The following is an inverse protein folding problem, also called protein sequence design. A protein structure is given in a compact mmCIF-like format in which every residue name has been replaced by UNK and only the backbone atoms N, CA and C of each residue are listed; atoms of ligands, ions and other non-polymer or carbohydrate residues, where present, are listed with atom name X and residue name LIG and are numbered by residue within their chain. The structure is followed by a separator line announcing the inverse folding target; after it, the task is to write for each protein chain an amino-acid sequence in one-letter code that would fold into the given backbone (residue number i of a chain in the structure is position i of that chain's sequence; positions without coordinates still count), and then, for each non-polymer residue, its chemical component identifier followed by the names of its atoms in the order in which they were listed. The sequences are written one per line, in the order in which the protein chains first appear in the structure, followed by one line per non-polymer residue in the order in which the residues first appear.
data_IF_774664598867
#
_entry.id   IF_774664598867
#
_cell.length_a   1.000
_cell.length_b   1.000
_cell.length_c   1.000
_cell.angle_alpha   90.00
_cell.angle_beta   90.00
_cell.angle_gamma   90.00
#
_symmetry.space_group_name_H-M   'P 1'
#
loop_
_entity.id
_entity.type
_entity.pdbx_description
1 polymer ?
#
# COMPACT_ATOMS: atom_id res chain seq x y z
N UNK A 1 1.32 -72.00 -20.37
CA UNK A 1 2.31 -72.19 -19.69
C UNK A 1 2.52 -71.55 -18.78
N UNK A 2 2.02 -70.11 -18.29
CA UNK A 2 2.37 -69.28 -17.92
C UNK A 2 1.90 -69.06 -15.97
N UNK A 3 1.00 -70.03 -15.78
CA UNK A 3 0.43 -70.01 -14.17
C UNK A 3 1.61 -70.39 -13.10
N UNK A 4 2.39 -70.92 -13.17
CA UNK A 4 3.12 -71.72 -12.44
C UNK A 4 4.61 -71.15 -11.43
N UNK A 5 5.08 -69.96 -12.31
CA UNK A 5 5.70 -68.86 -12.00
C UNK A 5 5.35 -67.63 -11.27
N UNK A 6 3.88 -67.54 -11.14
CA UNK A 6 3.47 -66.05 -10.96
C UNK A 6 2.94 -66.42 -9.91
N UNK A 7 2.82 -67.45 -8.64
CA UNK A 7 2.43 -68.28 -7.77
C UNK A 7 3.86 -67.42 -6.77
N UNK A 8 5.24 -67.40 -7.05
CA UNK A 8 6.23 -67.02 -5.82
C UNK A 8 6.44 -65.65 -6.26
N UNK A 9 6.14 -64.76 -7.21
CA UNK A 9 6.27 -62.95 -6.98
C UNK A 9 5.24 -62.42 -7.20
N UNK A 10 4.36 -61.91 -6.42
CA UNK A 10 3.23 -60.74 -6.09
C UNK A 10 3.28 -59.78 -5.81
N UNK A 11 4.20 -58.64 -6.00
CA UNK A 11 4.10 -57.54 -5.04
C UNK A 11 3.25 -56.58 -4.23
N UNK A 12 1.63 -56.76 -4.63
CA UNK A 12 0.64 -56.58 -4.07
C UNK A 12 0.41 -57.28 -3.14
N UNK A 13 0.38 -58.45 -2.63
CA UNK A 13 0.30 -59.37 -1.60
C UNK A 13 1.32 -59.61 -0.52
N UNK A 14 2.70 -59.47 -1.40
CA UNK A 14 4.14 -59.15 -0.68
C UNK A 14 4.44 -58.64 0.05
N UNK A 15 3.60 -57.04 -0.40
CA UNK A 15 3.54 -55.74 0.21
C UNK A 15 2.63 -55.64 1.18
N UNK A 16 1.34 -56.01 1.03
CA UNK A 16 0.38 -56.36 1.52
C UNK A 16 -0.79 -54.82 1.02
N UNK A 17 -0.54 -54.30 -0.43
CA UNK A 17 -1.16 -52.81 -0.15
C UNK A 17 -2.45 -53.31 -0.96
N UNK A 18 -3.16 -54.33 -1.09
CA UNK A 18 -4.53 -54.44 -0.93
C UNK A 18 -4.85 -54.70 0.27
N UNK A 19 -6.44 -54.48 0.50
CA UNK A 19 -7.29 -55.01 1.54
C UNK A 19 -7.52 -56.22 1.00
N UNK A 20 -7.47 -57.34 2.02
CA UNK A 20 -8.41 -58.63 1.65
C UNK A 20 -9.80 -58.48 1.72
N UNK A 21 -10.40 -57.41 2.38
CA UNK A 21 -11.96 -56.54 1.68
C UNK A 21 -11.78 -56.73 -0.36
N UNK A 22 -13.23 -57.08 -0.42
CA UNK A 22 -13.69 -57.07 -1.44
C UNK A 22 -13.88 -55.81 -2.56
N UNK A 23 -13.30 -54.60 -2.17
CA UNK A 23 -13.48 -53.25 -1.94
C UNK A 23 -12.25 -53.16 -3.31
N UNK A 24 -11.09 -53.74 -3.18
CA UNK A 24 -9.80 -53.66 -3.86
C UNK A 24 -8.97 -52.08 -3.13
N UNK A 25 -9.60 -51.47 -1.75
CA UNK A 25 -8.61 -50.41 -1.84
C UNK A 25 -7.40 -50.69 -1.29
N UNK A 26 -6.27 -49.69 -1.29
CA UNK A 26 -5.23 -49.84 -1.07
C UNK A 26 -4.87 -49.12 0.26
N UNK A 27 -4.63 -50.12 1.21
CA UNK A 27 -4.35 -50.17 2.83
C UNK A 27 -2.98 -49.17 2.93
N UNK A 28 -2.94 -47.99 3.42
CA UNK A 28 -1.61 -47.27 3.88
C UNK A 28 -0.97 -48.05 4.42
N UNK A 29 0.85 -48.49 4.63
CA UNK A 29 1.43 -49.23 4.95
C UNK A 29 2.23 -48.34 5.88
N UNK A 30 2.06 -47.41 6.59
CA UNK A 30 2.48 -46.60 7.43
C UNK A 30 1.63 -47.70 9.00
N UNK A 31 2.43 -47.59 9.80
CA UNK A 31 2.64 -48.06 11.14
C UNK A 31 1.93 -46.84 12.20
N UNK A 32 1.47 -46.67 12.60
CA UNK A 32 1.26 -45.78 14.12
C UNK A 32 2.10 -46.86 15.18
N UNK A 33 2.84 -45.56 15.52
CA UNK A 33 3.73 -45.72 17.09
C UNK A 33 3.62 -45.54 17.94
N UNK A 34 2.32 -44.88 17.79
CA UNK A 34 1.47 -44.64 19.39
C UNK A 34 0.52 -46.01 19.71
N UNK A 35 0.27 -46.56 18.76
CA UNK A 35 -0.83 -47.87 18.74
C UNK A 35 -0.14 -48.79 18.56
N UNK A 36 0.98 -49.34 19.13
CA UNK A 36 1.93 -50.83 19.17
C UNK A 36 2.45 -50.84 17.96
N UNK A 37 2.81 -49.89 16.86
CA UNK A 37 2.73 -50.02 15.58
C UNK A 37 2.30 -51.07 14.67
N UNK A 38 0.68 -50.84 15.44
CA UNK A 38 -0.94 -51.26 14.35
C UNK A 38 -0.26 -50.55 12.86
N UNK A 39 -0.79 -51.36 11.86
CA UNK A 39 -1.23 -51.06 10.83
C UNK A 39 -2.02 -49.90 10.64
N UNK A 40 -1.78 -48.83 9.60
CA UNK A 40 -2.83 -47.33 9.37
C UNK A 40 -4.12 -48.05 8.96
N UNK A 41 -5.58 -48.02 9.02
CA UNK A 41 -6.48 -48.38 8.55
C UNK A 41 -7.27 -47.28 7.76
N UNK A 42 -6.24 -46.48 6.96
CA UNK A 42 -6.29 -45.32 5.75
C UNK A 42 -6.31 -45.63 4.70
N UNK A 43 -7.72 -45.93 3.79
CA UNK A 43 -7.60 -46.72 2.60
C UNK A 43 -7.27 -45.30 1.67
N UNK A 44 -6.18 -45.26 0.81
CA UNK A 44 -5.97 -44.53 -0.05
C UNK A 44 -6.72 -45.21 -1.56
N UNK A 45 -7.61 -43.62 -2.03
CA UNK A 45 -8.55 -43.72 -2.83
C UNK A 45 -8.12 -43.19 -4.25
N UNK A 46 -9.17 -43.04 -5.26
CA UNK A 46 -9.11 -42.01 -6.41
C UNK A 46 -7.91 -42.55 -7.15
N UNK A 47 -7.21 -41.52 -7.69
CA UNK A 47 -5.69 -41.16 -8.71
C UNK A 47 -4.92 -41.98 -8.11
N UNK A 48 -4.24 -41.57 -6.76
CA UNK A 48 -3.38 -42.53 -6.27
C UNK A 48 -3.55 -43.63 -6.36
N UNK A 49 -4.35 -44.20 -5.69
CA UNK A 49 -4.52 -45.56 -6.15
C UNK A 49 -4.43 -46.48 -7.50
N UNK A 50 -4.93 -45.74 -8.36
CA UNK A 50 -4.51 -46.04 -9.61
C UNK A 50 -3.18 -45.92 -9.96
N UNK A 51 -2.21 -44.72 -9.51
CA UNK A 51 -0.91 -44.63 -9.25
C UNK A 51 -0.16 -45.69 -8.53
N UNK A 52 -0.54 -46.16 -7.65
CA UNK A 52 -0.24 -47.31 -6.99
C UNK A 52 -0.06 -48.85 -7.49
N UNK A 53 -1.30 -49.10 -8.20
CA UNK A 53 -1.29 -50.53 -9.17
C UNK A 53 -0.59 -50.25 -10.35
N UNK A 54 -0.16 -49.17 -11.01
CA UNK A 54 0.62 -48.92 -11.92
C UNK A 54 2.38 -49.27 -11.24
N UNK A 55 2.29 -48.99 -10.44
CA UNK A 55 3.86 -48.99 -9.89
C UNK A 55 4.22 -50.19 -9.64
N UNK A 56 2.92 -51.33 -9.06
CA UNK A 56 2.52 -52.92 -8.90
C UNK A 56 3.45 -53.55 -10.01
N UNK A 57 2.01 -52.86 -10.89
CA UNK A 57 2.02 -53.68 -12.07
C UNK A 57 3.26 -53.88 -12.76
N UNK A 58 4.14 -52.68 -12.30
CA UNK A 58 5.53 -52.25 -13.14
C UNK A 58 6.85 -53.17 -12.39
N UNK A 59 6.30 -53.48 -11.44
CA UNK A 59 7.27 -54.24 -10.53
C UNK A 59 7.17 -55.81 -10.86
N UNK A 60 5.92 -55.99 -10.86
CA UNK A 60 5.24 -57.58 -11.19
C UNK A 60 6.26 -58.18 -12.53
N UNK A 61 6.64 -56.86 -13.20
CA UNK A 61 7.63 -57.31 -14.70
C UNK A 61 8.77 -57.66 -14.28
N UNK A 62 9.27 -57.28 -13.31
CA UNK A 62 10.68 -57.09 -12.78
C UNK A 62 11.13 -58.35 -11.92
N UNK A 63 12.23 -59.63 -12.22
CA UNK A 63 12.54 -60.21 -11.42
C UNK A 63 12.43 -59.62 -9.68
N UNK A 64 12.58 -60.66 -8.66
CA UNK A 64 12.38 -60.17 -7.61
C UNK A 64 14.13 -59.12 -7.30
N UNK A 65 14.80 -60.34 -7.76
CA UNK A 65 16.35 -60.10 -7.60
C UNK A 65 17.13 -58.34 -8.61
N UNK A 66 16.21 -57.92 -9.44
CA UNK A 66 16.49 -56.89 -10.21
C UNK A 66 15.68 -55.61 -9.38
N UNK A 67 14.87 -55.75 -8.47
CA UNK A 67 14.34 -54.95 -7.68
C UNK A 67 15.18 -53.72 -6.86
N UNK A 68 15.11 -52.63 -7.47
CA UNK A 68 15.93 -52.11 -6.39
C UNK A 68 15.54 -50.68 -5.53
N UNK A 69 15.83 -50.38 -4.39
CA UNK A 69 15.09 -49.13 -3.16
C UNK A 69 14.40 -48.04 -3.94
N UNK A 70 15.00 -48.01 -5.02
CA UNK A 70 14.84 -46.79 -5.57
C UNK A 70 13.69 -46.81 -6.84
N UNK A 71 13.06 -48.10 -6.99
CA UNK A 71 12.00 -49.21 -7.53
C UNK A 71 10.59 -48.87 -6.45
N UNK A 72 11.01 -49.41 -5.15
CA UNK A 72 10.14 -49.16 -4.17
C UNK A 72 9.87 -47.93 -3.52
N UNK A 73 10.69 -46.74 -4.05
CA UNK A 73 10.70 -45.84 -3.38
C UNK A 73 9.47 -44.82 -3.55
N UNK A 74 9.13 -44.81 -5.14
CA UNK A 74 7.43 -44.23 -5.84
C UNK A 74 6.97 -44.49 -5.35
N UNK A 75 7.00 -46.13 -4.91
CA UNK A 75 5.89 -46.61 -4.12
C UNK A 75 5.33 -46.68 -2.86
N UNK A 76 6.25 -47.03 -2.27
CA UNK A 76 6.22 -46.60 -0.67
C UNK A 76 5.64 -45.28 -0.35
N UNK A 77 5.97 -44.13 -0.82
CA UNK A 77 5.59 -42.71 -0.93
C UNK A 77 3.79 -42.58 -1.19
N UNK A 78 3.55 -43.50 -2.43
CA UNK A 78 2.05 -42.99 -2.51
C UNK A 78 1.34 -44.08 -2.02
N UNK A 79 2.05 -44.69 -1.28
CA UNK A 79 0.60 -46.07 -0.34
C UNK A 79 0.80 -45.55 1.39
N UNK A 80 1.22 -44.33 1.38
CA UNK A 80 1.65 -43.53 2.92
C UNK A 80 0.29 -42.31 3.08
N UNK A 81 -0.56 -42.30 3.84
CA UNK A 81 -1.40 -41.16 4.20
C UNK A 81 -0.70 -39.91 4.06
N UNK A 82 -0.85 -38.97 3.29
CA UNK A 82 -0.16 -38.07 3.61
C UNK A 82 -0.19 -36.54 4.88
N UNK A 83 -1.04 -37.06 5.31
CA UNK A 83 -1.16 -36.43 6.33
C UNK A 83 -0.31 -36.92 8.28
N UNK A 84 -0.27 -38.13 7.82
CA UNK A 84 0.04 -38.63 9.64
C UNK A 84 1.47 -39.32 9.13
N UNK A 85 1.82 -40.35 7.43
CA UNK A 85 2.92 -41.47 7.81
C UNK A 85 3.38 -40.65 6.47
N UNK A 86 3.38 -39.28 5.74
CA UNK A 86 4.63 -38.71 4.68
C UNK A 86 5.91 -38.93 5.07
N UNK A 87 6.51 -38.92 6.49
CA UNK A 87 7.84 -39.87 6.93
C UNK A 87 8.33 -40.70 6.94
N UNK A 88 7.45 -41.74 6.67
CA UNK A 88 7.89 -43.06 6.79
C UNK A 88 8.01 -44.02 6.12
N UNK A 89 8.61 -43.06 4.40
CA UNK A 89 8.57 -43.21 3.53
C UNK A 89 10.16 -44.29 2.98
N UNK A 90 11.12 -44.11 4.20
CA UNK A 90 12.15 -44.55 4.53
C UNK A 90 12.20 -46.43 5.19
N UNK A 91 11.59 -45.96 6.04
CA UNK A 91 11.19 -47.28 7.11
C UNK A 91 10.40 -48.32 6.26
N UNK A 92 9.43 -47.78 5.26
CA UNK A 92 8.39 -49.02 4.53
C UNK A 92 9.38 -49.32 3.26
N UNK A 93 10.04 -48.49 2.77
CA UNK A 93 11.29 -49.10 1.72
C UNK A 93 12.29 -49.96 2.26
N UNK A 94 13.11 -49.55 3.55
CA UNK A 94 13.85 -50.60 3.94
C UNK A 94 13.10 -52.10 4.24
N UNK A 95 12.06 -51.99 5.19
CA UNK A 95 11.42 -52.91 5.29
C UNK A 95 10.66 -54.09 4.03
N UNK A 96 10.31 -53.52 3.38
CA UNK A 96 9.84 -53.76 1.64
C UNK A 96 11.04 -54.90 1.09
N UNK A 97 12.25 -53.75 0.97
CA UNK A 97 13.36 -54.30 0.53
C UNK A 97 13.73 -56.02 1.24
N UNK A 98 13.38 -56.02 2.67
CA UNK A 98 14.29 -57.11 3.04
C UNK A 98 13.44 -58.36 2.89
N UNK A 99 11.57 -57.95 2.42
CA UNK A 99 10.38 -58.76 1.97
C UNK A 99 10.88 -59.47 0.49
N UNK A 100 11.60 -58.61 -0.33
CA UNK A 100 11.96 -58.78 -1.68
C UNK A 100 13.45 -59.49 -1.77
N UNK A 101 14.25 -59.20 -0.87
CA UNK A 101 15.22 -59.99 -0.67
C UNK A 101 15.15 -61.66 -0.07
N UNK A 102 14.10 -62.12 0.99
CA UNK A 102 13.65 -63.32 0.74
C UNK A 102 12.72 -63.60 -0.47
N UNK A 103 11.81 -62.51 -1.03
CA UNK A 103 11.36 -63.66 -2.23
C UNK A 103 12.53 -64.36 -3.52
N UNK A 104 13.49 -63.12 -3.74
CA UNK A 104 14.59 -63.46 -4.81
C UNK A 104 15.21 -64.85 -4.66
N UNK A 105 15.71 -65.06 -2.92
CA UNK A 105 16.04 -66.25 -2.18
C UNK A 105 15.17 -67.48 -2.61
N UNK A 106 13.74 -67.59 -2.59
CA UNK A 106 12.94 -68.32 -2.81
C UNK A 106 12.45 -68.35 -3.99
N UNK A 107 12.77 -67.04 -4.95
CA UNK A 107 12.58 -67.44 -6.89
C UNK A 107 13.77 -68.26 -7.06
N UNK A 108 14.76 -68.44 -6.95
CA UNK A 108 15.90 -68.74 -7.32
C UNK A 108 16.03 -70.23 -6.64
N UNK A 109 15.92 -70.76 -5.73
CA UNK A 109 15.08 -72.16 -5.09
C UNK A 109 14.45 -72.75 -5.83
N UNK A 110 13.40 -72.23 -6.43
CA UNK A 110 12.30 -72.60 -7.06
C UNK A 110 12.52 -72.54 -8.52
N UNK A 111 13.09 -71.62 -9.31
CA UNK A 111 14.37 -72.42 -10.79
C UNK A 111 15.46 -72.97 -10.57
N UNK A 112 15.59 -73.74 -9.52
CA UNK A 112 16.55 -74.13 -9.62
C UNK A 112 15.95 -75.90 -9.57
N UNK A 113 14.99 -76.05 -8.94
CA UNK A 113 14.31 -77.45 -8.70
C UNK A 113 13.39 -77.70 -10.34
N UNK A 114 12.75 -76.53 -10.92
CA UNK A 114 12.48 -77.28 -12.39
C UNK A 114 13.35 -77.98 -13.04
N UNK A 115 14.79 -77.59 -13.51
CA UNK A 115 15.74 -77.45 -14.30
C UNK A 115 16.74 -78.97 -13.86
N UNK A 116 16.11 -79.86 -13.03
CA UNK A 116 16.10 -81.83 -12.95
C UNK A 116 15.65 -82.38 -14.35
N UNK A 117 16.31 -82.82 -15.25
CA UNK A 117 15.13 -84.07 -15.80
C UNK A 117 14.98 -85.01 -15.40
N UNK A 118 13.68 -85.45 -14.95
CA UNK A 118 13.39 -86.88 -14.91
C UNK A 118 13.41 -88.06 -15.85
N UNK A 119 14.26 -88.99 -15.48
CA UNK A 119 14.82 -90.11 -16.60
C UNK A 119 13.57 -90.96 -17.03
N UNK A 120 13.84 -91.29 -17.84
CA UNK A 120 12.67 -92.25 -18.45
C UNK A 120 11.89 -93.86 -17.57
N UNK A 121 11.09 -94.19 -17.87
CA UNK A 121 10.31 -95.66 -17.62
C UNK A 121 10.00 -96.46 -18.95
N UNK A 122 10.37 -97.69 -19.36
CA UNK A 122 10.37 -97.99 -20.50
C UNK A 122 9.24 -99.02 -20.79
N UNK A 123 8.62 -98.84 -22.91
CA UNK A 123 7.99 -99.91 -23.06
C UNK A 123 7.78 -101.31 -22.90
N UNK A 124 6.87 -101.97 -22.50
CA UNK A 124 7.15 -103.65 -22.15
C UNK A 124 6.09 -103.73 -23.58
N UNK A 125 6.86 -104.76 -24.52
CA UNK A 125 6.93 -104.75 -25.77
C UNK A 125 6.49 -106.60 -25.04
N UNK A 126 5.30 -107.30 -25.31
CA UNK A 126 5.07 -108.81 -25.21
C UNK A 126 5.61 -109.36 -26.79
N UNK A 127 5.97 -110.51 -27.04
CA UNK A 127 5.68 -111.31 -27.98
C UNK A 127 6.26 -112.98 -27.44
N UNK A 128 5.23 -113.71 -27.43
CA UNK A 128 5.71 -115.12 -27.39
C UNK A 128 4.10 -115.66 -27.84
N UNK A 129 4.13 -117.22 -28.55
CA UNK A 129 5.18 -117.93 -29.66
C UNK A 129 4.20 -119.07 -30.32
N UNK A 130 4.17 -119.58 -31.51
CA UNK A 130 4.02 -120.09 -32.01
C UNK A 130 5.11 -121.45 -32.48
N UNK A 131 4.53 -122.95 -32.98
CA UNK A 131 4.93 -123.66 -33.53
C UNK A 131 6.13 -124.70 -33.14
N UNK A 132 6.26 -126.22 -33.10
CA UNK A 132 5.02 -127.12 -33.73
C UNK A 132 5.59 -128.03 -32.69
N UNK A 133 4.54 -129.00 -32.99
CA UNK A 133 4.48 -130.45 -33.60
C UNK A 133 5.33 -131.77 -33.44
N UNK A 134 4.47 -132.93 -32.71
CA UNK A 134 4.33 -134.21 -33.71
C UNK A 134 3.34 -134.87 -33.58
N UNK A 135 2.98 -135.40 -34.58
CA UNK A 135 2.21 -136.34 -35.42
C UNK A 135 2.10 -138.13 -34.77
N UNK A 136 1.26 -138.68 -34.40
CA UNK A 136 1.22 -140.13 -34.29
C UNK A 136 0.07 -140.59 -35.43
N UNK A 137 0.43 -141.01 -36.32
CA UNK A 137 -0.68 -141.66 -37.60
C UNK A 137 -1.87 -141.97 -36.82
N UNK A 138 -2.75 -142.02 -37.66
CA UNK A 138 -4.01 -142.38 -37.16
C UNK A 138 -4.90 -143.35 -38.30
N UNK A 139 -5.07 -144.92 -38.32
CA UNK A 139 -5.96 -145.30 -38.80
C UNK A 139 -7.46 -145.20 -39.32
N UNK A 140 -8.05 -145.95 -39.89
CA UNK A 140 -8.66 -145.74 -41.43
C UNK A 140 -10.12 -145.04 -40.27
N UNK A 141 -10.50 -144.59 -39.05
CA UNK A 141 -11.48 -144.20 -37.99
C UNK A 141 -11.28 -142.72 -38.06
N UNK A 142 -9.82 -142.30 -38.23
CA UNK A 142 -9.41 -141.30 -37.95
C UNK A 142 -9.18 -140.45 -39.71
N UNK A 143 -9.62 -141.09 -40.69
CA UNK A 143 -10.10 -140.23 -42.27
C UNK A 143 -11.12 -139.55 -41.89
N UNK A 144 -12.14 -140.16 -41.48
CA UNK A 144 -13.64 -140.21 -41.43
C UNK A 144 -13.43 -138.68 -40.26
N UNK A 145 -13.02 -138.74 -39.33
CA UNK A 145 -12.46 -137.86 -38.00
C UNK A 145 -12.12 -136.74 -38.08
N UNK A 146 -11.20 -136.71 -39.47
CA UNK A 146 -10.14 -135.72 -40.02
C UNK A 146 -10.97 -135.07 -41.28
N UNK A 147 -11.81 -135.72 -41.68
CA UNK A 147 -12.67 -135.09 -42.70
C UNK A 147 -13.53 -134.01 -42.10
N UNK A 148 -14.34 -135.00 -40.64
CA UNK A 148 -15.69 -133.81 -40.28
C UNK A 148 -14.61 -132.74 -39.68
N UNK A 149 -13.56 -133.00 -38.70
CA UNK A 149 -12.82 -131.98 -38.81
C UNK A 149 -12.75 -131.11 -39.27
N UNK A 150 -11.73 -131.56 -40.89
CA UNK A 150 -12.04 -130.40 -41.97
C UNK A 150 -13.20 -129.82 -42.36
N UNK A 151 -13.97 -130.04 -42.48
CA UNK A 151 -15.38 -129.95 -42.83
C UNK A 151 -15.94 -128.37 -41.75
N UNK A 152 -15.78 -129.00 -40.50
CA UNK A 152 -16.17 -128.22 -39.60
C UNK A 152 -15.47 -127.05 -39.31
N UNK A 153 -14.12 -127.05 -39.42
CA UNK A 153 -12.73 -126.08 -39.27
C UNK A 153 -13.15 -125.00 -40.69
N UNK A 154 -13.49 -125.78 -41.71
CA UNK A 154 -13.26 -125.10 -42.97
C UNK A 154 -14.66 -124.26 -42.81
N UNK A 155 -15.90 -124.24 -42.55
CA UNK A 155 -17.23 -123.79 -41.97
C UNK A 155 -16.97 -122.61 -40.78
N UNK A 156 -16.07 -123.35 -39.94
CA UNK A 156 -15.64 -122.08 -38.66
C UNK A 156 -14.86 -121.23 -39.37
N UNK A 157 -13.78 -121.18 -39.93
CA UNK A 157 -12.72 -120.62 -40.99
C UNK A 157 -13.78 -119.86 -41.53
N UNK A 158 -14.82 -120.06 -42.32
CA UNK A 158 -15.73 -119.23 -43.55
C UNK A 158 -16.42 -118.00 -42.81
N UNK A 159 -17.23 -118.55 -41.65
CA UNK A 159 -17.74 -118.11 -41.02
C UNK A 159 -16.97 -117.11 -40.26
N UNK A 160 -16.15 -117.28 -39.67
CA UNK A 160 -14.89 -116.47 -38.93
C UNK A 160 -14.43 -115.16 -39.84
N UNK A 161 -14.58 -115.92 -41.46
CA UNK A 161 -13.82 -114.84 -42.30
C UNK A 161 -15.10 -113.80 -42.58
N UNK A 162 -16.28 -114.17 -43.13
CA UNK A 162 -17.45 -114.08 -42.27
C UNK A 162 -17.41 -112.47 -41.55
N UNK A 163 -18.12 -113.37 -40.22
CA UNK A 163 -17.65 -112.06 -39.32
C UNK A 163 -16.34 -110.95 -39.35
N UNK A 164 -15.14 -111.25 -39.65
CA UNK A 164 -14.23 -110.46 -39.60
C UNK A 164 -14.01 -109.29 -41.14
N UNK A 165 -14.66 -109.65 -42.06
CA UNK A 165 -14.97 -109.24 -42.92
C UNK A 165 -16.13 -108.07 -42.58
N UNK A 166 -17.31 -108.63 -41.67
CA UNK A 166 -18.60 -107.57 -41.26
C UNK A 166 -17.79 -106.64 -40.48
N UNK A 167 -17.09 -106.89 -39.68
CA UNK A 167 -16.51 -105.91 -38.79
C UNK A 167 -15.37 -105.24 -39.18
N UNK A 168 -14.43 -105.60 -40.27
CA UNK A 168 -13.66 -104.40 -40.75
C UNK A 168 -14.73 -103.57 -42.35
N UNK A 169 -15.73 -104.00 -42.40
CA UNK A 169 -16.56 -102.84 -43.11
C UNK A 169 -17.36 -102.15 -42.15
N UNK A 170 -17.64 -102.73 -40.77
CA UNK A 170 -18.26 -101.81 -39.90
C UNK A 170 -16.97 -100.52 -39.32
N UNK A 171 -15.91 -101.18 -39.16
CA UNK A 171 -14.79 -100.26 -39.28
C UNK A 171 -13.89 -99.48 -40.01
N UNK A 172 -14.05 -99.69 -41.34
CA UNK A 172 -14.13 -98.74 -42.38
C UNK A 172 -15.35 -97.65 -42.15
N UNK A 173 -16.30 -98.15 -42.21
CA UNK A 173 -17.71 -97.12 -42.31
C UNK A 173 -17.81 -96.10 -40.75
N UNK A 174 -16.86 -96.67 -39.34
CA UNK A 174 -16.66 -95.61 -38.73
C UNK A 174 -15.51 -94.79 -38.69
N UNK A 175 -14.11 -95.59 -39.51
CA UNK A 175 -13.54 -94.66 -40.03
C UNK A 175 -13.79 -93.29 -40.88
N UNK A 176 -14.81 -93.41 -41.93
CA UNK A 176 -15.08 -92.44 -42.83
C UNK A 176 -16.36 -91.66 -41.97
N UNK A 177 -16.98 -92.03 -41.19
CA UNK A 177 -18.00 -91.07 -40.62
C UNK A 177 -16.43 -90.30 -39.66
N UNK A 178 -16.00 -90.77 -38.69
CA UNK A 178 -14.58 -90.07 -38.03
C UNK A 178 -14.09 -89.16 -38.52
N UNK A 179 -13.85 -89.54 -40.24
CA UNK A 179 -12.84 -88.62 -40.59
C UNK A 179 -13.75 -87.24 -41.23
N UNK A 180 -15.46 -87.54 -41.65
CA UNK A 180 -15.87 -86.46 -41.66
C UNK A 180 -16.51 -85.53 -40.57
N UNK A 181 -16.37 -85.73 -39.28
CA UNK A 181 -16.41 -85.19 -38.47
C UNK A 181 -15.54 -84.60 -38.01
N UNK A 182 -13.94 -85.02 -37.86
CA UNK A 182 -12.86 -84.06 -38.15
C UNK A 182 -12.77 -83.35 -38.95
N UNK A 183 -13.46 -83.36 -40.37
CA UNK A 183 -12.91 -82.19 -41.11
C UNK A 183 -14.51 -81.22 -41.18
N UNK A 184 -15.48 -81.51 -40.78
CA UNK A 184 -16.61 -80.35 -39.62
C UNK A 184 -15.92 -79.81 -38.80
N UNK A 185 -15.68 -80.52 -37.59
CA UNK A 185 -14.87 -79.56 -36.48
C UNK A 185 -13.88 -78.71 -36.76
N UNK A 186 -13.04 -78.91 -38.27
CA UNK A 186 -11.83 -78.63 -38.81
C UNK A 186 -12.45 -76.82 -38.97
N UNK A 187 -13.82 -77.19 -39.99
CA UNK A 187 -14.09 -75.93 -40.85
C UNK A 187 -14.79 -75.23 -39.25
N UNK A 188 -15.66 -75.50 -38.71
CA UNK A 188 -16.03 -75.13 -37.24
C UNK A 188 -14.65 -73.71 -36.45
N UNK A 189 -13.92 -74.85 -36.29
CA UNK A 189 -12.67 -73.98 -35.26
C UNK A 189 -12.23 -73.11 -35.88
N UNK A 190 -12.20 -73.21 -37.17
CA UNK A 190 -11.04 -72.45 -38.65
C UNK A 190 -12.32 -71.20 -38.37
N UNK A 191 -13.41 -71.44 -38.93
CA UNK A 191 -14.62 -70.49 -38.81
C UNK A 191 -14.26 -69.16 -37.44
N UNK A 192 -14.10 -70.06 -36.03
CA UNK A 192 -14.13 -69.28 -34.66
C UNK A 192 -13.21 -68.42 -34.58
N UNK A 193 -11.61 -69.21 -35.43
CA UNK A 193 -10.31 -68.14 -35.42
C UNK A 193 -10.43 -67.32 -36.11
N UNK A 194 -11.15 -67.39 -37.28
CA UNK A 194 -11.36 -66.24 -38.31
C UNK A 194 -12.20 -64.61 -37.72
N UNK A 195 -13.30 -65.41 -37.00
CA UNK A 195 -14.17 -64.75 -36.56
C UNK A 195 -13.65 -64.11 -35.36
N UNK A 196 -12.55 -64.56 -34.34
CA UNK A 196 -11.76 -63.98 -33.24
C UNK A 196 -10.58 -62.97 -33.67
N UNK A 197 -9.93 -63.50 -35.05
CA UNK A 197 -9.13 -62.55 -35.16
C UNK A 197 -9.95 -61.38 -36.05
N UNK A 198 -11.01 -61.14 -36.45
CA UNK A 198 -11.60 -59.98 -36.72
C UNK A 198 -11.99 -59.26 -35.60
N UNK A 199 -12.32 -59.64 -34.54
CA UNK A 199 -12.54 -59.18 -33.08
C UNK A 199 -11.59 -58.43 -32.87
N UNK A 200 -10.39 -58.68 -32.84
CA UNK A 200 -8.72 -58.83 -32.18
C UNK A 200 -8.30 -57.64 -33.02
N UNK A 201 -8.59 -57.42 -34.45
CA UNK A 201 -8.49 -56.36 -35.43
C UNK A 201 -9.09 -55.31 -35.25
N UNK A 202 -10.47 -55.63 -35.29
CA UNK A 202 -11.48 -54.49 -34.31
C UNK A 202 -11.16 -53.42 -33.07
N UNK A 203 -10.84 -54.30 -32.37
CA UNK A 203 -10.10 -53.76 -31.18
C UNK A 203 -8.89 -53.38 -30.89
N UNK A 204 -7.66 -53.55 -31.83
CA UNK A 204 -6.75 -52.87 -32.13
C UNK A 204 -7.19 -52.05 -32.83
N UNK A 205 -8.14 -51.25 -33.93
CA UNK A 205 -8.69 -49.85 -34.38
C UNK A 205 -9.42 -49.33 -33.43
N UNK A 206 -9.82 -49.87 -32.55
CA UNK A 206 -10.46 -48.75 -31.25
C UNK A 206 -9.44 -48.45 -30.51
N UNK A 207 -8.15 -49.04 -30.21
CA UNK A 207 -7.70 -48.66 -28.68
C UNK A 207 -6.53 -47.88 -29.76
N UNK A 208 -6.04 -48.03 -31.29
CA UNK A 208 -5.54 -46.90 -31.63
C UNK A 208 -6.00 -45.33 -32.19
N UNK A 209 -7.67 -45.51 -32.55
CA UNK A 209 -8.29 -44.19 -32.33
C UNK A 209 -8.35 -43.65 -31.08
N UNK A 210 -8.25 -44.45 -30.09
CA UNK A 210 -8.48 -43.85 -28.53
C UNK A 210 -7.10 -43.24 -28.23
N UNK A 211 -5.99 -43.91 -28.56
CA UNK A 211 -4.51 -43.60 -28.47
C UNK A 211 -4.54 -42.14 -29.23
N UNK A 212 -5.30 -41.44 -30.49
CA UNK A 212 -4.71 -40.81 -31.14
C UNK A 212 -5.58 -39.48 -30.70
N UNK A 213 -6.94 -39.67 -30.25
CA UNK A 213 -7.66 -38.98 -29.11
C UNK A 213 -7.06 -38.45 -27.99
N UNK A 214 -6.26 -39.27 -27.27
CA UNK A 214 -5.13 -39.30 -25.99
C UNK A 214 -4.50 -37.92 -26.39
N UNK A 215 -3.67 -38.37 -27.44
CA UNK A 215 -2.49 -37.39 -28.34
C UNK A 215 -2.84 -35.68 -28.17
N UNK A 216 -4.31 -35.99 -29.20
CA UNK A 216 -4.83 -34.80 -29.05
C UNK A 216 -4.78 -33.74 -28.26
N UNK A 217 -5.48 -34.72 -26.83
CA UNK A 217 -5.63 -33.99 -25.53
C UNK A 217 -4.78 -33.76 -24.58
N UNK A 218 -3.85 -34.70 -25.25
CA UNK A 218 -2.50 -33.64 -24.31
C UNK A 218 -2.20 -32.50 -24.70
N UNK A 219 -2.20 -32.51 -26.04
CA UNK A 219 -1.53 -31.16 -26.82
C UNK A 219 -2.65 -29.90 -26.43
N UNK A 220 -3.52 -30.16 -26.95
CA UNK A 220 -4.62 -29.33 -25.82
C UNK A 220 -4.12 -28.81 -24.90
N UNK A 221 -4.08 -29.59 -23.98
CA UNK A 221 -3.70 -29.53 -22.63
C UNK A 221 -2.56 -28.56 -21.77
N UNK A 222 -1.59 -29.01 -22.81
CA UNK A 222 -0.25 -28.32 -22.66
C UNK A 222 -0.66 -26.98 -23.41
N UNK A 223 -1.45 -27.00 -24.41
CA UNK A 223 -1.07 -25.77 -25.20
C UNK A 223 -2.02 -24.33 -23.73
N UNK A 224 -2.70 -24.96 -23.46
CA UNK A 224 -3.69 -24.23 -22.38
C UNK A 224 -2.80 -24.34 -21.37
N UNK A 225 -2.20 -25.01 -20.64
CA UNK A 225 -1.09 -24.82 -19.57
C UNK A 225 0.44 -23.61 -20.09
N UNK A 226 0.34 -23.66 -21.18
CA UNK A 226 1.57 -22.37 -21.98
C UNK A 226 0.71 -21.32 -21.61
N UNK A 227 -1.06 -21.15 -21.98
CA UNK A 227 -1.43 -19.98 -21.88
C UNK A 227 -1.91 -19.16 -19.91
N UNK A 228 -1.68 -20.44 -19.01
CA UNK A 228 -2.05 -20.29 -17.75
C UNK A 228 -0.81 -19.35 -17.37
N UNK A 229 0.20 -20.09 -17.90
CA UNK A 229 1.42 -19.72 -17.34
C UNK A 229 2.00 -18.07 -17.96
N UNK A 230 1.41 -17.63 -19.14
CA UNK A 230 1.49 -16.84 -20.04
C UNK A 230 0.74 -15.56 -18.80
N UNK A 231 -0.51 -16.07 -18.47
CA UNK A 231 -1.44 -15.03 -17.63
C UNK A 231 -1.02 -15.00 -16.28
N UNK A 232 -0.24 -16.04 -15.45
CA UNK A 232 0.38 -16.09 -14.11
C UNK A 232 1.62 -15.09 -14.42
N UNK A 233 2.14 -14.62 -15.24
CA UNK A 233 3.39 -14.04 -15.52
C UNK A 233 2.65 -12.46 -15.90
N UNK A 234 1.97 -12.71 -16.52
CA UNK A 234 1.24 -11.04 -17.02
C UNK A 234 0.48 -10.12 -15.32
N UNK A 235 -0.40 -11.64 -14.87
CA UNK A 235 -0.57 -11.00 -13.66
C UNK A 235 0.76 -10.31 -11.90
N UNK A 236 1.69 -11.40 -12.42
CA UNK A 236 2.98 -11.02 -11.47
C UNK A 236 3.69 -9.87 -11.98
N UNK A 237 3.62 -9.51 -13.42
CA UNK A 237 3.79 -8.14 -13.64
C UNK A 237 2.74 -6.98 -13.39
N UNK A 238 2.06 -7.69 -13.26
CA UNK A 238 1.09 -6.22 -12.99
C UNK A 238 0.56 -5.72 -11.31
N UNK A 239 0.85 -6.97 -10.54
CA UNK A 239 1.46 -6.90 -8.84
C UNK A 239 2.74 -6.32 -8.96
N UNK A 240 3.66 -6.39 -9.45
CA UNK A 240 4.87 -5.49 -9.52
C UNK A 240 4.45 -3.63 -9.89
N UNK A 241 3.73 -3.53 -11.06
CA UNK A 241 3.75 -2.20 -11.53
C UNK A 241 2.85 -1.88 -10.31
N UNK A 242 1.51 -2.43 -9.99
CA UNK A 242 1.03 -1.91 -8.84
C UNK A 242 1.68 -1.83 -7.42
N UNK A 243 2.45 -2.25 -6.73
CA UNK A 243 3.68 -1.74 -5.95
C UNK A 243 4.16 -0.40 -6.19
N UNK A 244 4.77 -0.59 -7.59
CA UNK A 244 5.75 0.67 -7.50
C UNK A 244 4.73 2.30 -7.55
N UNK A 245 3.06 1.97 -7.94
CA UNK A 245 2.16 2.76 -8.23
C UNK A 245 2.34 3.18 -6.74
N UNK A 246 1.64 2.51 -5.84
CA UNK A 246 1.71 3.07 -4.37
C UNK A 246 2.84 3.49 -3.97
N UNK A 247 4.13 3.16 -4.03
CA UNK A 247 5.01 3.96 -3.51
C UNK A 247 5.40 5.12 -4.16
N UNK A 248 5.12 5.44 -5.60
CA UNK A 248 5.01 6.97 -6.27
C UNK A 248 3.85 7.56 -5.35
N UNK A 249 2.33 6.98 -5.01
CA UNK A 249 1.30 7.49 -4.21
C UNK A 249 1.91 8.12 -2.96
N UNK A 250 2.39 7.28 -2.41
CA UNK A 250 2.91 7.82 -1.05
C UNK A 250 4.12 8.85 -0.98
N UNK A 251 4.80 8.95 -1.59
CA UNK A 251 5.93 10.05 -2.47
C UNK A 251 5.00 10.69 -2.42
N UNK A 252 3.84 11.34 -3.61
CA UNK A 252 3.30 12.57 -3.76
C UNK A 252 2.09 13.04 -2.34
N UNK A 253 2.03 11.99 -2.12
CA UNK A 253 1.07 12.17 -0.16
C UNK A 253 2.09 12.99 0.43
N UNK A 254 3.39 12.54 0.60
CA UNK A 254 4.32 13.90 1.29
C UNK A 254 4.72 14.98 0.87
N UNK A 255 4.77 14.75 -0.25
CA UNK A 255 5.37 16.11 -1.10
C UNK A 255 4.00 16.97 -0.67
N UNK A 256 2.70 16.75 -1.76
CA UNK A 256 1.26 17.17 -1.15
C UNK A 256 1.07 17.90 0.60
N UNK A 257 1.22 17.24 1.43
CA UNK A 257 1.81 17.53 2.71
C UNK A 257 2.46 18.38 3.19
N UNK A 258 3.56 18.55 2.57
CA UNK A 258 4.82 19.75 3.15
C UNK A 258 4.52 21.03 2.38
N UNK A 259 4.30 20.98 1.23
CA UNK A 259 3.15 21.83 0.38
C UNK A 259 2.14 22.70 1.42
N UNK A 260 1.41 21.79 1.54
CA UNK A 260 0.46 22.47 2.31
C UNK A 260 0.76 23.22 3.52
N UNK A 261 1.97 22.63 4.54
CA UNK A 261 2.63 23.18 5.53
C UNK A 261 3.50 24.67 4.91
N UNK A 262 3.65 24.35 4.04
CA UNK A 262 4.41 25.76 3.23
C UNK A 262 3.16 27.00 2.99
N UNK A 263 2.07 26.80 2.56
CA UNK A 263 1.28 27.74 2.40
C UNK A 263 0.82 27.78 3.32
N UNK A 264 0.62 27.29 4.58
CA UNK A 264 -0.14 28.04 5.98
C UNK A 264 0.74 28.61 6.60
N UNK A 265 2.13 28.18 6.27
CA UNK A 265 3.19 29.20 7.29
C UNK A 265 3.08 30.60 6.00
N UNK A 266 3.32 30.43 5.37
CA UNK A 266 3.52 31.41 4.13
C UNK A 266 1.92 32.50 4.36
N UNK A 267 0.72 31.99 4.63
CA UNK A 267 -0.61 32.46 5.05
C UNK A 267 -0.38 33.09 6.14
N UNK A 268 -0.02 32.65 7.05
CA UNK A 268 0.60 33.46 8.82
C UNK A 268 1.44 34.72 8.57
N UNK A 269 2.67 34.41 7.52
CA UNK A 269 3.58 35.54 7.39
C UNK A 269 2.94 36.79 6.68
N UNK A 270 2.20 36.48 5.97
CA UNK A 270 1.46 37.43 5.36
C UNK A 270 0.52 38.27 6.34
N UNK A 271 -0.74 37.50 6.82
CA UNK A 271 -1.47 38.23 7.79
C UNK A 271 -0.78 39.02 8.79
N UNK A 272 0.74 38.45 9.45
CA UNK A 272 1.18 39.37 10.43
C UNK A 272 1.56 40.44 9.64
N UNK A 273 2.24 40.34 8.28
CA UNK A 273 2.68 41.68 8.03
C UNK A 273 1.78 42.29 7.90
N UNK A 274 0.24 41.90 7.23
CA UNK A 274 -0.69 42.72 6.95
C UNK A 274 -1.04 43.63 8.08
N UNK A 275 -0.78 42.96 9.50
CA UNK A 275 -0.95 43.24 11.19
C UNK A 275 0.05 44.57 11.29
N UNK A 276 1.40 44.57 10.70
CA UNK A 276 1.87 45.20 11.01
C UNK A 276 1.55 46.49 10.31
N UNK A 277 1.66 46.51 8.76
CA UNK A 277 1.40 47.55 7.86
C UNK A 277 0.48 48.49 8.44
N UNK A 278 -0.47 47.94 8.79
CA UNK A 278 -2.29 48.41 9.20
C UNK A 278 -1.44 49.08 10.64
N UNK A 279 -1.25 48.54 11.79
CA UNK A 279 -0.37 49.37 12.93
C UNK A 279 0.56 50.18 12.35
N UNK A 280 0.96 50.16 11.57
CA UNK A 280 1.87 51.20 10.71
C UNK A 280 1.59 52.42 10.33
N UNK A 281 0.68 51.94 9.58
CA UNK A 281 -0.32 52.76 8.88
C UNK A 281 -1.03 54.25 9.85
N UNK A 282 -2.09 53.31 10.68
CA UNK A 282 -2.57 53.74 11.91
C UNK A 282 -1.48 55.04 12.14
N UNK A 283 -0.57 54.67 12.91
CA UNK A 283 0.56 55.63 13.50
C UNK A 283 1.21 56.56 12.40
N UNK A 284 1.04 56.37 11.34
CA UNK A 284 1.81 57.36 10.67
C UNK A 284 0.56 58.35 10.10
N UNK A 285 -0.91 58.14 10.31
CA UNK A 285 -2.06 58.76 10.45
C UNK A 285 -2.26 59.74 11.30
N UNK A 286 -1.76 58.85 12.84
CA UNK A 286 -1.78 59.93 13.99
C UNK A 286 -0.68 61.15 13.65
N UNK A 287 0.88 60.77 13.28
CA UNK A 287 1.67 61.64 13.66
C UNK A 287 1.33 62.56 12.09
N UNK A 288 0.57 62.61 11.51
CA UNK A 288 0.60 63.46 10.16
C UNK A 288 -0.80 64.32 10.90
N UNK A 289 -1.75 63.75 11.81
CA UNK A 289 -2.48 64.69 12.51
C UNK A 289 -1.79 65.58 12.99
N UNK A 290 -1.18 65.38 14.07
CA UNK A 290 0.12 66.20 15.11
C UNK A 290 0.49 67.04 14.01
N UNK A 291 1.35 66.93 13.00
CA UNK A 291 1.85 67.67 12.34
C UNK A 291 1.16 68.88 12.13
N UNK A 292 -0.05 68.27 11.62
CA UNK A 292 -1.13 69.16 10.32
C UNK A 292 -1.45 70.22 12.29
N UNK A 293 -1.56 69.95 12.99
CA UNK A 293 -1.91 70.66 14.39
C UNK A 293 -1.14 71.88 14.74
N UNK A 294 0.25 71.04 14.77
CA UNK A 294 1.72 72.05 15.16
C UNK A 294 1.79 72.71 14.50
N UNK A 295 1.55 72.77 12.65
CA UNK A 295 1.45 73.92 11.86
C UNK A 295 0.21 74.82 12.09
N UNK A 296 -0.99 74.33 11.82
CA UNK A 296 -2.22 75.12 12.76
C UNK A 296 -1.40 76.36 13.93
N UNK A 297 -0.83 75.83 14.97
CA UNK A 297 -0.31 76.51 15.69
C UNK A 297 0.65 77.10 15.50
N UNK A 298 1.83 77.16 14.52
CA UNK A 298 2.92 77.64 13.89
C UNK A 298 1.97 78.78 13.20
N UNK A 299 1.07 78.89 12.20
CA UNK A 299 0.82 80.04 11.97
C UNK A 299 0.03 81.12 12.56
N UNK A 300 -1.02 80.14 14.05
CA UNK A 300 -1.71 81.02 15.07
C UNK A 300 -0.46 81.71 15.33
N UNK A 301 1.11 81.35 15.94
CA UNK A 301 2.00 82.15 16.51
C UNK A 301 2.45 83.28 15.69
N UNK A 302 2.85 82.75 14.30
CA UNK A 302 2.78 83.83 13.35
C UNK A 302 2.52 84.89 13.12
N UNK A 303 0.80 84.73 13.19
CA UNK A 303 0.01 85.86 13.09
C UNK A 303 -0.11 86.84 14.15
N UNK A 304 0.16 86.15 15.78
CA UNK A 304 0.80 86.89 16.70
C UNK A 304 1.36 87.36 16.91
N UNK A 305 2.56 87.61 16.51
CA UNK A 305 4.03 87.87 16.27
C UNK A 305 3.61 89.10 14.90
N UNK A 306 2.71 88.85 14.19
CA UNK A 306 2.65 90.06 13.34
C UNK A 306 2.00 91.25 13.84
N UNK A 307 0.96 90.48 14.48
CA UNK A 307 -0.13 91.67 15.60
C UNK A 307 0.59 92.55 16.77
N UNK A 308 1.60 91.43 17.05
CA UNK A 308 3.01 92.05 18.10
C UNK A 308 3.68 93.02 17.55
N UNK A 309 3.90 93.25 16.58
CA UNK A 309 4.84 93.70 15.44
C UNK A 309 4.13 94.89 15.17
N UNK A 310 2.99 94.83 14.44
CA UNK A 310 2.14 96.23 13.99
C UNK A 310 2.43 97.01 15.45
N UNK A 311 1.46 96.43 16.78
CA UNK A 311 1.49 97.35 17.58
C UNK A 311 2.64 98.40 18.38
N UNK A 312 3.52 97.21 18.17
CA UNK A 312 4.93 97.98 18.32
C UNK A 312 5.51 99.26 17.50
N UNK A 313 5.47 99.26 16.24
CA UNK A 313 5.57 100.00 15.46
C UNK A 313 4.59 101.77 15.95
N UNK A 314 3.06 100.79 16.11
CA UNK A 314 2.20 102.04 16.46
C UNK A 314 2.61 102.50 18.18
N UNK A 315 3.11 102.34 18.56
CA UNK A 315 3.91 102.32 20.14
C UNK A 315 4.96 103.15 19.65
N UNK A 316 5.67 102.90 18.83
CA UNK A 316 6.82 103.53 18.25
C UNK A 316 6.87 104.65 17.54
N UNK A 317 5.75 105.08 17.21
CA UNK A 317 5.13 105.63 16.20
C UNK A 317 4.64 106.94 17.27
N UNK A 318 3.60 106.25 18.45
CA UNK A 318 2.97 107.51 19.36
C UNK A 318 4.13 108.15 20.01
N UNK A 319 5.39 107.08 20.59
CA UNK A 319 6.44 107.32 21.36
C UNK A 319 7.16 108.66 20.52
N UNK A 320 7.06 108.50 19.53
CA UNK A 320 8.38 109.40 18.06
C UNK A 320 7.19 110.98 18.49
N UNK A 321 5.68 110.18 18.33
CA UNK A 321 5.06 112.10 18.72
C UNK A 321 5.04 112.68 20.19
N UNK A 322 4.94 112.06 20.81
CA UNK A 322 4.71 112.28 21.96
C UNK A 322 5.96 112.82 22.56
N UNK A 323 7.36 112.39 21.94
CA UNK A 323 9.08 112.78 21.98
C UNK A 323 9.03 114.12 21.39
N UNK A 324 8.24 114.35 20.11
CA UNK A 324 8.23 115.24 19.21
C UNK A 324 7.08 116.96 19.83
N UNK A 325 6.45 116.80 21.01
CA UNK A 325 5.68 116.98 21.21
C UNK A 325 6.26 117.78 22.65
N UNK A 326 6.72 116.71 23.38
CA UNK A 326 7.71 116.89 24.70
C UNK A 326 8.85 118.20 24.21
N UNK A 327 9.21 117.89 22.77
CA UNK A 327 10.50 118.86 22.16
C UNK A 327 9.87 120.36 22.08
N UNK A 328 8.63 119.69 21.37
CA UNK A 328 8.29 121.62 21.09
C UNK A 328 7.60 122.17 22.40
N UNK A 329 7.24 121.48 23.55
CA UNK A 329 6.80 122.24 24.40
C UNK A 329 8.03 122.34 25.41
N UNK A 330 9.34 121.88 25.19
CA UNK A 330 10.53 122.04 25.96
C UNK A 330 10.84 123.56 25.24
N UNK A 331 11.15 123.65 23.87
CA UNK A 331 11.11 124.98 22.75
C UNK A 331 10.09 126.13 23.21
N UNK A 332 8.59 125.81 23.63
CA UNK A 332 7.91 126.62 23.90
C UNK A 332 8.44 127.50 25.73
N UNK A 333 8.70 126.58 26.28
CA UNK A 333 9.37 126.84 27.44
C UNK A 333 10.12 127.57 27.85
N UNK A 334 11.25 127.17 27.27
CA UNK A 334 12.51 128.32 26.54
C UNK A 334 12.05 129.33 26.18
N UNK A 335 11.82 129.45 25.40
CA UNK A 335 10.96 130.97 24.57
C UNK A 335 10.19 131.96 25.74
N UNK A 336 9.21 131.02 26.02
CA UNK A 336 8.85 131.76 27.65
C UNK A 336 9.65 132.46 28.77
N UNK A 337 10.88 131.43 29.37
CA UNK A 337 11.44 131.88 29.89
C UNK A 337 12.64 133.02 29.22
N UNK A 338 12.93 133.05 27.95
CA UNK A 338 13.71 134.28 27.64
C UNK A 338 12.78 135.05 27.55
N UNK A 339 11.32 135.38 27.39
CA UNK A 339 10.29 136.36 27.27
C UNK A 339 10.31 136.83 29.02
N UNK A 340 10.20 135.83 29.86
CA UNK A 340 10.65 136.31 31.36
C UNK A 340 11.34 136.59 31.70
N UNK A 341 12.67 136.28 31.24
CA UNK A 341 14.41 137.23 31.83
C UNK A 341 14.21 139.04 31.06
N UNK A 342 13.50 138.54 29.61
CA UNK A 342 13.11 140.16 29.22
C UNK A 342 12.52 141.12 30.08
N UNK A 343 11.52 139.90 30.30
CA UNK A 343 10.61 141.50 30.86
C UNK A 343 11.04 141.43 32.84
N UNK A 344 11.94 141.15 33.03
CA UNK A 344 12.48 140.67 33.81
C UNK A 344 13.82 141.93 33.99
N UNK A 345 14.37 142.29 32.83
CA UNK A 345 15.59 142.82 32.54
C UNK A 345 14.50 144.21 32.24
N UNK A 346 13.42 144.34 31.63
CA UNK A 346 12.43 145.54 31.54
C UNK A 346 11.94 145.87 32.85
N UNK A 347 11.79 144.97 33.92
CA UNK A 347 11.55 145.43 35.13
C UNK A 347 12.70 145.97 36.15
N UNK A 348 13.85 145.82 35.94
CA UNK A 348 15.15 146.07 36.21
C UNK A 348 15.47 147.35 35.64
N UNK A 349 15.13 147.78 34.34
CA UNK A 349 15.03 149.18 33.78
C UNK A 349 14.03 149.93 34.60
N UNK A 350 12.55 149.64 34.47
CA UNK A 350 11.87 150.35 35.22
C UNK A 350 12.31 150.61 36.33
N UNK A 351 12.74 149.84 37.12
CA UNK A 351 13.54 149.99 38.83
C UNK A 351 14.48 150.92 38.93
N UNK A 352 15.19 150.92 37.62
CA UNK A 352 16.83 152.29 37.97
C UNK A 352 15.53 153.45 37.32
N UNK A 353 14.86 153.27 36.31
CA UNK A 353 14.23 154.47 36.22
C UNK A 353 13.49 155.44 36.98
N UNK A 354 12.80 154.33 38.03
CA UNK A 354 12.03 154.73 39.06
C UNK A 354 12.82 155.16 40.15
N UNK A 355 14.01 154.27 40.65
CA UNK A 355 15.27 154.96 41.29
C UNK A 355 15.30 156.54 40.81
N UNK A 356 15.85 156.84 39.52
CA UNK A 356 16.24 157.91 39.06
C UNK A 356 15.31 158.74 38.49
N UNK A 357 13.73 158.95 38.63
CA UNK A 357 12.71 159.17 39.43
C UNK A 357 12.37 159.83 40.81
N UNK A 358 12.94 159.01 41.40
CA UNK A 358 13.22 159.19 43.16
C UNK A 358 14.42 160.17 43.56
N UNK A 359 15.94 160.01 42.69
CA UNK A 359 16.31 160.70 42.85
C UNK A 359 16.73 162.06 42.60
N UNK A 360 15.44 162.38 41.50
CA UNK A 360 14.97 164.04 41.11
C UNK A 360 13.75 163.98 41.84
N UNK A 361 13.21 163.41 42.53
CA UNK A 361 12.06 163.60 43.67
C UNK A 361 12.87 163.95 44.66
N UNK A 362 13.79 163.58 44.91
CA UNK A 362 15.26 164.27 46.21
C UNK A 362 15.50 165.07 45.71
N UNK A 363 15.90 165.23 44.23
CA UNK A 363 16.95 166.24 43.65
C UNK A 363 15.53 167.93 43.91
N UNK A 364 14.92 167.26 43.88
CA UNK A 364 13.23 168.50 43.66
C UNK A 364 12.63 169.08 44.86
N UNK A 365 12.99 167.93 46.03
CA UNK A 365 12.75 168.51 47.59
C UNK A 365 13.72 168.98 48.09
N UNK A 366 14.92 169.33 48.04
CA UNK A 366 16.52 169.72 48.30
C UNK A 366 16.10 170.98 47.30
N UNK A 367 15.76 171.32 46.41
CA UNK A 367 15.64 172.72 45.52
C UNK A 367 14.54 173.50 46.45
N UNK A 368 13.14 172.23 46.89
CA UNK A 368 12.26 173.23 47.28
C UNK A 368 12.32 173.97 49.01
N UNK A 369 13.95 173.81 49.69
CA UNK A 369 13.90 174.12 51.11
C UNK A 369 14.79 175.05 51.11
N UNK A 370 14.48 176.42 50.09
CA UNK A 370 15.50 177.18 50.62
C UNK A 370 14.15 178.82 50.53
N UNK A 371 12.69 178.74 50.19
CA UNK A 371 12.05 179.52 50.74
C UNK A 371 11.14 179.37 51.22
N UNK A 372 10.60 180.26 52.04
CA UNK A 372 9.42 179.71 52.94
C UNK A 372 8.24 180.69 53.64
N UNK A 373 7.58 179.27 53.94
CA UNK A 373 5.94 179.80 55.03
C UNK A 373 4.58 180.49 54.65
N UNK A 374 3.71 180.48 55.03
CA UNK A 374 2.72 179.99 56.38
C UNK A 374 1.81 179.40 55.62
N UNK A 375 0.80 178.70 56.84
CA UNK A 375 -0.47 178.14 57.10
C UNK A 375 -0.59 176.72 56.92
N UNK A 376 -0.71 175.81 57.57
CA UNK A 376 -1.49 175.63 58.98
C UNK A 376 -3.29 174.99 58.72
N UNK A 377 -3.26 173.77 59.16
CA UNK A 377 -4.47 172.97 60.14
C UNK A 377 -4.91 171.62 59.69
N UNK A 378 -4.62 170.83 60.82
CA UNK A 378 -5.79 169.62 61.29
C UNK A 378 -6.20 168.67 60.68
N UNK A 379 -5.66 167.12 61.39
CA UNK A 379 -6.35 166.22 61.31
C UNK A 379 -7.07 165.29 61.22
N UNK A 380 -7.52 164.13 61.10
CA UNK A 380 -7.01 162.48 61.99
C UNK A 380 -6.97 161.56 61.00
N UNK A 381 -5.83 160.38 61.61
CA UNK A 381 -6.36 159.56 62.33
C UNK A 381 -7.17 157.90 62.01
N UNK A 382 -6.62 157.03 61.80
CA UNK A 382 -7.59 156.02 62.43
C UNK A 382 -8.57 155.31 61.76
N UNK A 383 -8.42 153.73 61.96
CA UNK A 383 -8.28 152.55 61.61
C UNK A 383 -8.98 151.49 61.61
N UNK A 384 -8.22 150.31 61.45
CA UNK A 384 -8.73 148.97 61.44
C UNK A 384 -9.77 148.55 61.13
N UNK A 385 -9.36 146.81 60.62
CA UNK A 385 -10.54 145.19 61.02
C UNK A 385 -11.29 145.18 59.25
N UNK A 386 -11.09 144.16 58.93
CA UNK A 386 -11.91 142.99 59.66
C UNK A 386 -11.75 142.16 58.26
N UNK A 387 -11.65 140.66 57.86
CA UNK A 387 -11.79 139.12 58.45
C UNK A 387 -12.99 139.34 57.83
N UNK A 388 -13.39 137.72 57.23
CA UNK A 388 -14.60 136.73 57.32
C UNK A 388 -15.21 137.24 55.73
N UNK A 389 -15.50 136.09 55.40
CA UNK A 389 -16.45 135.19 55.26
C UNK A 389 -16.37 134.00 54.26
N UNK A 390 -15.63 132.89 54.01
CA UNK A 390 -16.75 131.82 54.39
C UNK A 390 -18.31 131.65 53.69
N UNK A 391 -18.28 130.88 52.70
CA UNK A 391 -19.33 129.81 52.40
C UNK A 391 -19.22 129.45 51.08
N UNK A 392 -19.20 127.80 50.40
CA UNK A 392 -19.95 126.75 50.66
C UNK A 392 -20.64 126.48 50.03
N UNK A 393 -21.13 125.83 48.84
CA UNK A 393 -22.37 124.41 48.64
C UNK A 393 -21.19 123.40 48.29
N UNK A 394 -21.09 122.36 48.95
CA UNK A 394 -22.51 121.18 49.44
C UNK A 394 -23.19 120.64 48.09
N UNK A 395 -22.87 119.26 47.82
CA UNK A 395 -23.66 118.53 47.03
C UNK A 395 -22.77 117.52 46.31
N UNK A 396 -22.74 116.82 46.51
CA UNK A 396 -22.90 115.09 47.14
C UNK A 396 -22.76 114.08 45.46
N UNK A 397 -23.04 112.85 45.74
CA UNK A 397 -23.07 111.71 44.71
C UNK A 397 -21.52 110.95 44.67
N UNK A 398 -22.09 109.97 45.83
CA UNK A 398 -22.09 108.36 45.54
C UNK A 398 -22.54 107.56 44.97
N UNK A 399 -22.11 106.65 44.42
CA UNK A 399 -22.62 105.55 43.76
C UNK A 399 -21.79 104.80 42.89
N UNK A 400 -20.76 103.75 43.03
CA UNK A 400 -21.20 102.33 42.70
C UNK A 400 -21.75 101.73 41.40
N UNK A 401 -20.41 100.81 41.19
CA UNK A 401 -20.76 99.66 40.49
C UNK A 401 -20.84 99.38 38.95
N UNK A 402 -19.96 98.07 38.69
CA UNK A 402 -20.21 97.11 37.78
C UNK A 402 -20.01 97.09 36.10
N UNK A 403 -19.02 96.55 35.51
CA UNK A 403 -19.17 95.00 35.05
C UNK A 403 -19.76 94.92 33.69
N UNK A 404 -18.88 94.75 32.89
CA UNK A 404 -19.25 93.22 31.67
C UNK A 404 -18.33 94.19 30.57
N UNK A 405 -17.18 93.07 30.33
CA UNK A 405 -17.69 92.29 29.42
C UNK A 405 -17.68 92.90 28.22
N UNK A 406 -16.68 92.52 27.11
CA UNK A 406 -16.96 91.74 25.73
C UNK A 406 -15.73 91.22 25.61
#
# INVERSE_FOLDING_TARGET
MATALQTYWDPENLFQIGDYGMSGDVQCAGRARTKNNARCRWNIRGIERNQIYELVARLSQKAPDEVQASDLWPLAQKCLCQDYHSNQVGEVVQRWQELVRRAAQNYSNASSRQNTPERESPSSSMSSPQRSIELGQPSAAAAELSRLVREKSASLVQKNFETTQQELWKSHQECRNLKEEIESLKKETQKATDGYLAQVSDMRALVDARNNELAAARDEIKTRDGRIQDMADQISRAATTAEQIEETVAEFRLLRDRAVKERDLMKSIVAQKDGELKSGGSRLESLQHDNERLHAENVDLYSKIDALQTNFETAESERSKLTAELATMAVALEQSKAKDQGTLEKNSLLKKEIQDLRDRLVHMEKDASMHQTVHVAAFPESPMKQLKKVRSHRGCGLGISRFWRR
#
